data_IF_947054744733
#
_entry.id   IF_947054744733
#
_cell.length_a   1.000
_cell.length_b   1.000
_cell.length_c   1.000
_cell.angle_alpha   90.00
_cell.angle_beta   90.00
_cell.angle_gamma   90.00
#
_symmetry.space_group_name_H-M   'P 1'
#
loop_
_entity.id
_entity.type
_entity.pdbx_description
1 polymer ?
#
# COMPACT_ATOMS: atom_id res chain seq x y z
N UNK A 1 -38.44 -4.91 15.73
CA UNK A 1 -37.68 -5.39 14.44
C UNK A 1 -36.26 -5.30 14.54
N UNK A 2 -35.43 -6.65 14.73
CA UNK A 2 -34.17 -6.91 15.40
C UNK A 2 -33.79 -6.32 13.59
N UNK A 3 -32.77 -5.14 13.53
CA UNK A 3 -31.70 -5.21 12.27
C UNK A 3 -30.36 -5.53 12.55
N UNK A 4 -30.33 -6.73 11.20
CA UNK A 4 -29.53 -7.95 11.03
C UNK A 4 -28.12 -6.86 11.11
N UNK A 5 -27.25 -6.86 11.78
CA UNK A 5 -25.68 -6.34 11.56
C UNK A 5 -25.61 -6.52 10.39
N UNK A 6 -24.73 -4.78 8.87
CA UNK A 6 -24.27 -5.17 7.78
C UNK A 6 -22.70 -5.89 7.97
N UNK A 7 -22.51 -6.89 7.20
CA UNK A 7 -21.33 -7.65 7.21
C UNK A 7 -20.81 -7.39 5.83
N UNK A 8 -19.73 -6.67 6.25
CA UNK A 8 -18.53 -6.42 4.95
C UNK A 8 -17.72 -6.90 4.91
N UNK A 9 -17.53 -7.63 3.57
CA UNK A 9 -16.19 -7.78 2.72
C UNK A 9 -15.31 -7.27 3.12
N UNK A 10 -14.39 -6.74 3.82
CA UNK A 10 -12.95 -5.60 3.62
C UNK A 10 -12.09 -6.14 3.11
N UNK A 11 -11.90 -7.65 2.72
CA UNK A 11 -10.64 -8.08 1.86
C UNK A 11 -11.13 -7.86 0.57
N UNK A 12 -12.40 -8.11 0.24
CA UNK A 12 -13.05 -8.17 -0.89
C UNK A 12 -12.86 -6.74 -1.53
N UNK A 13 -13.33 -5.28 -0.70
CA UNK A 13 -13.35 -4.06 -0.81
C UNK A 13 -12.06 -3.38 -1.14
N UNK A 14 -11.18 -4.02 -0.12
CA UNK A 14 -9.34 -4.07 -0.67
C UNK A 14 -9.17 -4.29 -1.75
N UNK A 15 -9.53 -5.76 -2.40
CA UNK A 15 -9.34 -6.04 -3.40
C UNK A 15 -10.07 -4.74 -4.72
N UNK A 16 -10.32 -4.49 -4.42
CA UNK A 16 -11.64 -3.96 -5.62
C UNK A 16 -10.74 -2.42 -5.29
N UNK A 17 -10.29 -1.51 -4.63
CA UNK A 17 -9.64 -0.46 -4.24
C UNK A 17 -8.23 -0.44 -5.10
N UNK A 18 -7.81 -1.80 -4.73
CA UNK A 18 -6.32 -2.16 -5.08
C UNK A 18 -6.62 -2.38 -6.98
N UNK A 19 -7.52 -2.89 -7.54
CA UNK A 19 -7.78 -2.84 -8.65
C UNK A 19 -7.48 -1.60 -9.48
N UNK A 20 -8.18 -0.31 -8.70
CA UNK A 20 -8.60 0.89 -9.44
C UNK A 20 -6.75 1.27 -9.64
N UNK A 21 -6.26 1.27 -8.33
CA UNK A 21 -4.92 1.84 -7.89
C UNK A 21 -3.89 1.01 -8.82
N UNK A 22 -4.23 -0.15 -9.35
CA UNK A 22 -3.44 -0.49 -10.23
C UNK A 22 -3.45 -0.06 -11.91
N UNK A 23 -4.62 0.17 -11.93
CA UNK A 23 -4.70 1.02 -13.20
C UNK A 23 -4.38 2.49 -13.28
N UNK A 24 -4.23 3.18 -12.27
CA UNK A 24 -3.80 4.44 -12.10
C UNK A 24 -1.97 4.52 -12.02
N UNK A 25 -1.59 3.69 -11.64
CA UNK A 25 -0.39 3.39 -11.60
C UNK A 25 0.35 2.75 -12.59
N UNK A 26 -0.25 2.00 -13.50
CA UNK A 26 0.03 1.56 -14.88
C UNK A 26 -0.24 2.88 -15.71
N UNK A 27 -0.83 3.46 -15.94
CA UNK A 27 -0.65 4.68 -16.45
C UNK A 27 0.05 5.61 -16.27
N UNK A 28 0.96 5.73 -14.90
CA UNK A 28 1.37 7.05 -14.01
C UNK A 28 2.54 7.02 -14.23
N UNK A 29 2.84 5.49 -13.72
CA UNK A 29 4.76 5.45 -13.42
C UNK A 29 4.78 3.94 -14.57
N UNK A 30 4.08 3.62 -15.04
CA UNK A 30 4.24 2.45 -16.22
C UNK A 30 4.45 1.37 -15.21
N UNK A 31 4.05 1.40 -14.23
CA UNK A 31 3.71 -0.74 -13.36
C UNK A 31 3.09 -1.39 -14.13
N UNK A 32 3.28 -2.48 -14.12
CA UNK A 32 2.81 -4.09 -14.81
C UNK A 32 1.71 -4.22 -13.92
N UNK A 33 0.24 -3.86 -14.68
CA UNK A 33 -1.04 -4.10 -14.14
C UNK A 33 -1.12 -5.48 -13.32
N UNK A 34 -2.02 -4.79 -12.53
CA UNK A 34 -2.03 -6.40 -11.20
C UNK A 34 -1.40 -5.99 -9.92
N UNK A 35 -0.33 -4.91 -10.06
CA UNK A 35 0.83 -4.86 -8.85
C UNK A 35 -0.07 -5.18 -7.73
N UNK A 36 -0.63 -4.52 -6.99
CA UNK A 36 -1.06 -4.82 -5.94
C UNK A 36 -1.70 -6.36 -5.61
N UNK A 37 -2.18 -7.03 -6.28
CA UNK A 37 -2.27 -8.00 -6.14
C UNK A 37 -1.48 -9.77 -6.38
N UNK A 38 -0.60 -9.54 -7.11
CA UNK A 38 1.09 -10.20 -6.87
C UNK A 38 1.66 -9.19 -5.39
N UNK A 39 1.97 -8.96 -5.25
CA UNK A 39 2.32 -8.14 -3.63
C UNK A 39 1.37 -9.12 -2.76
N UNK A 40 0.04 -9.03 -2.42
CA UNK A 40 -0.61 -9.84 -2.39
C UNK A 40 -0.93 -10.91 -1.84
N UNK A 41 -0.81 -11.53 -2.71
CA UNK A 41 -0.45 -13.22 -3.43
C UNK A 41 0.85 -13.28 -2.59
N UNK A 42 1.81 -13.18 -2.95
CA UNK A 42 3.34 -13.22 -2.57
C UNK A 42 3.47 -13.10 -0.84
N UNK A 43 2.92 -12.07 -0.45
CA UNK A 43 2.72 -11.98 1.30
C UNK A 43 1.74 -12.88 1.75
N UNK A 44 1.14 -13.14 1.38
CA UNK A 44 0.06 -14.13 1.73
C UNK A 44 0.80 -15.67 1.88
N UNK A 45 1.68 -15.97 0.85
CA UNK A 45 2.08 -17.31 0.57
C UNK A 45 3.41 -17.44 1.71
N UNK A 46 3.70 -16.46 1.63
CA UNK A 46 4.86 -16.30 2.93
C UNK A 46 4.80 -16.13 3.92
N UNK A 47 3.62 -15.55 4.13
CA UNK A 47 3.04 -15.86 5.63
C UNK A 47 2.53 -16.85 6.19
N UNK A 48 1.76 -17.64 5.55
CA UNK A 48 1.47 -18.87 5.58
C UNK A 48 2.82 -19.75 6.01
N UNK A 49 4.02 -20.15 5.00
CA UNK A 49 5.14 -20.65 5.54
C UNK A 49 5.67 -20.05 6.88
N UNK A 50 5.62 -18.91 7.65
CA UNK A 50 5.87 -18.26 8.46
C UNK A 50 4.70 -18.22 9.68
N UNK A 51 3.67 -19.89 9.35
CA UNK A 51 2.53 -20.05 10.52
C UNK A 51 1.30 -19.04 10.63
N UNK A 52 2.37 -17.65 9.94
CA UNK A 52 0.67 -16.41 10.19
C UNK A 52 -0.91 -17.04 9.79
N UNK A 53 -1.87 -17.19 10.49
CA UNK A 53 -3.06 -17.70 10.38
C UNK A 53 -4.41 -16.37 10.92
N UNK A 54 -5.32 -16.77 10.40
CA UNK A 54 -6.52 -15.95 11.00
C UNK A 54 -6.54 -14.31 10.80
N UNK A 55 -7.00 -13.66 11.90
CA UNK A 55 -6.95 -12.28 11.83
C UNK A 55 -5.73 -11.38 11.10
N UNK A 56 -4.64 -11.75 11.57
CA UNK A 56 -3.18 -11.32 11.13
C UNK A 56 -2.90 -11.71 9.80
N UNK A 57 -3.28 -12.46 9.26
CA UNK A 57 -3.28 -12.94 7.95
C UNK A 57 -4.21 -12.16 6.86
N UNK A 58 -5.05 -11.79 7.40
CA UNK A 58 -6.22 -11.39 6.71
C UNK A 58 -6.22 -9.70 6.84
N UNK A 59 -5.50 -9.44 7.78
CA UNK A 59 -5.05 -7.79 7.86
C UNK A 59 -4.07 -7.65 7.04
N UNK A 60 -3.17 -8.56 6.92
CA UNK A 60 -1.61 -8.46 6.22
C UNK A 60 -2.21 -8.54 4.27
N UNK A 61 -3.08 -9.32 4.32
CA UNK A 61 -3.07 -8.96 2.95
C UNK A 61 -4.24 -7.43 2.57
N UNK A 62 -4.70 -7.28 3.42
CA UNK A 62 -5.35 -6.05 3.05
C UNK A 62 -4.09 -4.61 3.24
N UNK A 63 -3.26 -5.15 3.96
CA UNK A 63 -1.68 -4.01 3.94
C UNK A 63 -1.17 -4.58 2.50
N UNK A 64 -1.31 -5.66 2.13
CA UNK A 64 -0.15 -5.72 0.41
C UNK A 64 -1.38 -5.75 -0.42
N UNK A 65 -2.36 -5.57 -0.39
CA UNK A 65 -3.40 -4.75 -1.62
C UNK A 65 -3.05 -3.02 -1.69
N UNK A 66 -3.31 -3.06 -0.12
CA UNK A 66 -3.02 -1.20 -0.58
C UNK A 66 -1.85 -0.45 -0.25
N UNK A 67 -0.85 -1.31 0.01
CA UNK A 67 0.46 -1.26 0.17
C UNK A 67 0.92 0.80 -0.22
N UNK A 68 0.75 0.57 -1.74
CA UNK A 68 0.64 1.78 -3.02
C UNK A 68 -0.52 3.11 -2.22
N UNK A 69 -1.20 2.65 -1.35
CA UNK A 69 -2.40 3.56 -1.62
C UNK A 69 -2.60 5.15 -1.47
N UNK A 70 -1.37 5.71 -1.45
CA UNK A 70 -0.65 6.63 -1.07
C UNK A 70 -0.09 7.43 -2.18
N UNK A 71 -0.06 6.56 -3.30
CA UNK A 71 0.90 6.95 -4.32
C UNK A 71 0.25 7.76 -5.24
N UNK A 72 -1.10 7.37 -5.77
CA UNK A 72 -1.81 8.62 -6.16
C UNK A 72 -1.85 10.29 -6.08
N UNK A 73 -2.41 10.43 -4.63
CA UNK A 73 -2.39 11.51 -3.80
C UNK A 73 -0.63 11.98 -3.77
N UNK A 74 0.44 11.32 -3.79
CA UNK A 74 1.58 11.39 -4.12
C UNK A 74 2.25 12.11 -4.96
N UNK A 75 1.80 11.90 -5.91
CA UNK A 75 2.11 12.08 -7.63
C UNK A 75 1.41 13.64 -8.05
N UNK A 76 0.10 13.50 -7.71
CA UNK A 76 -0.88 14.66 -7.44
C UNK A 76 -0.26 15.53 -6.88
N UNK A 77 0.03 15.98 -5.61
CA UNK A 77 0.61 16.88 -5.21
C UNK A 77 1.97 17.28 -6.01
N UNK A 78 2.95 16.17 -6.19
CA UNK A 78 4.29 16.54 -6.85
C UNK A 78 3.37 17.01 -8.39
N UNK A 79 2.78 16.78 -9.43
CA UNK A 79 2.48 17.80 -9.93
C UNK A 79 2.09 19.09 -10.19
N UNK A 80 1.21 19.35 -8.79
CA UNK A 80 0.75 20.57 -8.64
C UNK A 80 1.93 21.70 -8.29
N UNK A 81 2.90 20.94 -7.57
CA UNK A 81 4.58 21.81 -6.96
C UNK A 81 4.74 22.14 -8.55
N UNK A 82 5.27 21.53 -9.20
CA UNK A 82 5.99 21.17 -10.29
C UNK A 82 5.29 20.97 -11.76
N UNK A 83 4.58 21.77 -12.10
CA UNK A 83 3.79 21.38 -13.13
C UNK A 83 4.56 20.71 -14.95
N UNK A 84 5.38 21.36 -15.04
CA UNK A 84 6.58 20.75 -15.97
C UNK A 84 7.43 19.42 -15.53
N UNK A 85 6.91 18.81 -14.14
CA UNK A 85 7.48 17.67 -14.37
C UNK A 85 7.29 16.39 -15.32
N UNK A 86 8.12 15.55 -15.89
CA UNK A 86 7.84 14.39 -16.73
C UNK A 86 7.53 13.42 -15.69
N UNK A 87 6.19 13.29 -15.50
CA UNK A 87 6.29 12.02 -14.28
C UNK A 87 6.38 10.89 -15.04
N UNK A 88 6.35 10.92 -16.33
CA UNK A 88 6.75 8.98 -16.78
C UNK A 88 8.34 9.28 -16.73
N UNK A 89 9.47 9.91 -16.68
CA UNK A 89 10.23 9.63 -16.88
C UNK A 89 10.95 9.64 -15.30
N UNK A 90 10.51 9.72 -14.71
CA UNK A 90 11.02 9.36 -13.18
C UNK A 90 11.10 10.59 -12.01
N UNK A 91 9.96 9.97 -11.20
CA UNK A 91 9.67 9.94 -9.68
C UNK A 91 11.50 10.10 -9.40
N UNK A 92 12.06 11.35 -8.95
CA UNK A 92 13.11 10.79 -8.12
C UNK A 92 12.96 9.73 -6.64
N UNK A 93 13.56 8.58 -6.75
CA UNK A 93 14.13 7.73 -5.80
C UNK A 93 13.48 8.01 -4.56
N UNK A 94 14.38 9.07 -4.66
CA UNK A 94 13.92 9.95 -2.69
C UNK A 94 12.88 10.53 -2.80
N UNK A 95 12.41 11.19 -3.00
CA UNK A 95 10.93 11.56 -3.75
C UNK A 95 9.64 10.15 -3.09
N UNK A 96 9.78 8.95 -3.77
CA UNK A 96 8.95 8.08 -3.97
C UNK A 96 8.41 7.38 -2.40
N UNK A 97 9.34 7.85 -1.46
CA UNK A 97 9.12 7.09 -0.21
C UNK A 97 8.14 7.88 1.13
N UNK A 98 7.60 9.50 0.63
CA UNK A 98 6.72 10.33 0.95
C UNK A 98 5.25 9.32 1.23
N UNK A 99 5.02 8.66 -0.37
CA UNK A 99 3.47 7.68 -0.37
C UNK A 99 3.58 6.12 1.03
N UNK A 100 5.09 6.37 1.18
CA UNK A 100 4.75 5.03 2.50
C UNK A 100 4.57 5.85 3.76
N UNK A 101 5.24 7.41 3.74
CA UNK A 101 4.02 8.15 5.65
C UNK A 101 2.83 8.48 5.19
N UNK A 102 2.36 8.68 4.15
CA UNK A 102 1.44 8.93 3.73
C UNK A 102 0.24 8.13 3.54
N UNK A 103 0.45 6.83 3.36
CA UNK A 103 -0.38 4.86 3.12
C UNK A 103 0.07 4.69 4.37
N UNK A 104 0.96 4.91 5.44
CA UNK A 104 0.68 4.28 6.90
C UNK A 104 -0.57 5.11 7.20
N UNK A 105 -0.60 6.65 7.35
CA UNK A 105 -2.02 7.77 7.80
C UNK A 105 -3.07 7.27 7.02
N UNK A 106 -3.05 6.79 6.30
CA UNK A 106 -4.38 6.83 5.20
C UNK A 106 -5.10 4.87 6.18
N UNK A 107 -4.39 4.20 5.98
CA UNK A 107 -4.56 2.80 6.15
C UNK A 107 -4.99 2.39 7.26
N UNK A 108 -4.80 3.57 8.86
CA UNK A 108 -5.39 3.34 9.88
C UNK A 108 -7.04 3.88 10.16
N UNK A 109 -7.30 4.31 8.88
CA UNK A 109 -8.79 4.48 8.58
C UNK A 109 -9.77 3.12 8.64
N UNK A 110 -8.78 2.03 8.52
CA UNK A 110 -9.67 0.47 8.36
C UNK A 110 -9.60 -0.25 9.67
N UNK A 111 -10.65 -0.89 10.09
CA UNK A 111 -10.26 -1.21 11.44
C UNK A 111 -10.03 -2.61 11.06
N UNK A 112 -8.61 -2.66 11.25
CA UNK A 112 -8.06 -3.89 11.72
C UNK A 112 -8.38 -4.90 13.08
N UNK A 113 -7.93 -6.14 12.95
CA UNK A 113 -8.09 -7.06 14.08
C UNK A 113 -6.54 -7.27 14.84
N UNK A 114 -5.74 -6.81 14.28
CA UNK A 114 -4.41 -6.83 14.39
C UNK A 114 -3.35 -5.68 14.74
N UNK A 115 -2.21 -5.34 15.22
CA UNK A 115 -1.44 -4.13 15.26
C UNK A 115 -0.88 -4.31 13.74
N UNK A 116 -1.02 -3.28 12.69
CA UNK A 116 -0.31 -3.15 11.12
C UNK A 116 0.63 -2.11 11.80
N UNK A 117 1.11 -1.36 12.57
CA UNK A 117 1.78 0.00 12.97
C UNK A 117 2.87 -0.35 12.15
N UNK A 118 3.75 0.13 11.13
CA UNK A 118 4.92 0.30 10.54
C UNK A 118 4.94 -0.88 9.29
N UNK A 119 3.30 -1.48 9.06
CA UNK A 119 3.34 -2.32 7.40
C UNK A 119 3.56 -1.60 6.40
N UNK A 120 2.97 -0.76 6.70
CA UNK A 120 2.93 0.15 5.03
C UNK A 120 3.91 1.19 4.87
N UNK A 121 4.49 1.69 6.22
CA UNK A 121 5.86 2.46 6.42
C UNK A 121 6.96 2.21 5.73
N UNK A 122 7.07 0.87 6.21
CA UNK A 122 8.48 0.03 5.74
C UNK A 122 8.25 -0.63 4.79
N UNK A 123 7.62 -0.94 3.70
CA UNK A 123 7.31 -1.95 2.80
C UNK A 123 8.73 -1.80 1.58
N UNK A 124 9.17 -0.67 1.87
CA UNK A 124 10.37 -0.85 0.54
C UNK A 124 11.89 -0.38 1.71
N UNK A 125 11.56 -1.03 2.51
CA UNK A 125 12.16 -1.13 3.47
C UNK A 125 13.69 -2.58 3.21
N UNK A 126 14.79 -2.65 3.17
CA UNK A 126 15.59 -3.72 3.01
C UNK A 126 16.34 -4.27 4.29
N UNK A 127 16.51 -5.79 4.28
CA UNK A 127 16.67 -6.59 4.91
C UNK A 127 18.27 -5.96 5.67
N UNK A 128 19.18 -5.25 4.99
CA UNK A 128 20.10 -4.39 5.41
C UNK A 128 20.10 -3.83 6.15
N UNK A 129 18.80 -3.43 6.19
CA UNK A 129 18.74 -1.57 6.33
C UNK A 129 19.14 -0.47 5.48
N UNK A 130 19.14 -0.67 4.13
CA UNK A 130 19.67 0.13 3.29
C UNK A 130 18.16 0.97 2.55
N UNK A 131 17.11 0.46 2.71
CA UNK A 131 15.54 1.00 2.38
C UNK A 131 15.89 2.95 2.72
N UNK A 132 15.20 3.12 2.03
CA UNK A 132 14.42 4.43 2.20
C UNK A 132 14.18 5.01 2.77
N UNK A 133 13.38 4.48 3.57
CA UNK A 133 12.36 5.56 4.83
C UNK A 133 12.99 5.46 6.02
N UNK A 134 13.89 4.38 6.44
CA UNK A 134 15.03 4.49 7.74
C UNK A 134 16.05 6.24 7.34
N UNK A 135 16.20 5.99 6.23
CA UNK A 135 17.04 7.53 6.29
C UNK A 135 16.57 8.75 6.37
N UNK A 136 15.18 8.87 6.20
CA UNK A 136 14.38 10.06 6.57
C UNK A 136 14.46 10.42 8.09
N UNK A 137 14.40 9.80 9.22
CA UNK A 137 14.26 9.59 10.35
C UNK A 137 15.34 10.33 11.16
N UNK A 138 16.40 10.59 10.60
CA UNK A 138 17.68 11.19 11.32
C UNK A 138 17.31 12.81 11.39
#
# INVERSE_FOLDING_TARGET
MRVEPLSIDIVGLAGACSCALDCIEAELVNVKNKHGKRVAYISVCMAKYCAIQGDALQDLAICALLHDNALTQYISEEVQKYPDTDIKNGLSENKTNMHCIYGEKNITKIPFKTDISNVILYHHEHADYNGSVVKTKI
#
